data_IF_647655484129
#
_entry.id   IF_647655484129
#
_cell.length_a   1.000
_cell.length_b   1.000
_cell.length_c   1.000
_cell.angle_alpha   90.00
_cell.angle_beta   90.00
_cell.angle_gamma   90.00
#
_symmetry.space_group_name_H-M   'P 1'
#
loop_
_entity.id
_entity.type
_entity.pdbx_description
1 polymer ?
#
# COMPACT_ATOMS: atom_id res chain seq x y z
N UNK A 1 17.42 -2.95 -0.11
CA UNK A 1 16.73 -2.95 1.24
C UNK A 1 16.85 -2.70 2.74
N UNK A 2 16.38 -2.69 3.89
CA UNK A 2 16.66 -2.11 4.47
C UNK A 2 16.22 -3.07 5.81
N UNK A 3 16.70 -2.92 6.76
CA UNK A 3 16.32 -3.94 8.17
C UNK A 3 15.63 -2.81 9.52
N UNK A 4 14.64 -2.91 10.06
CA UNK A 4 14.37 -2.03 11.65
C UNK A 4 15.85 -2.54 12.45
N UNK A 5 16.73 -3.18 12.28
CA UNK A 5 16.99 -3.89 13.54
C UNK A 5 18.61 -3.30 13.10
N UNK A 6 18.35 -2.98 11.55
CA UNK A 6 19.95 -2.54 11.16
C UNK A 6 20.81 -3.58 10.65
N UNK A 7 22.35 -3.56 10.68
CA UNK A 7 22.92 -4.95 10.28
C UNK A 7 23.63 -4.60 8.58
N UNK A 8 23.94 -5.27 8.42
CA UNK A 8 24.98 -5.46 7.32
C UNK A 8 24.78 -6.31 6.34
N UNK A 9 24.58 -5.52 4.94
CA UNK A 9 24.24 -6.56 4.20
C UNK A 9 25.36 -7.02 2.97
N UNK A 10 26.10 -8.85 3.38
CA UNK A 10 27.11 -8.68 2.24
C UNK A 10 26.78 -8.92 0.71
N UNK A 11 27.05 -8.27 0.04
CA UNK A 11 26.79 -7.93 -1.22
C UNK A 11 26.00 -8.14 -1.77
N UNK A 12 25.89 -7.26 -3.70
CA UNK A 12 24.82 -6.95 -3.92
C UNK A 12 23.84 -7.97 -5.00
N UNK A 13 24.40 -8.98 -5.56
CA UNK A 13 23.87 -10.06 -6.17
C UNK A 13 22.36 -10.90 -5.80
N UNK A 14 22.37 -10.99 -4.54
CA UNK A 14 21.30 -11.71 -4.32
C UNK A 14 20.26 -10.52 -3.85
N UNK A 15 20.22 -9.21 -4.13
CA UNK A 15 19.42 -7.71 -4.22
C UNK A 15 19.28 -8.26 -5.35
N UNK A 16 19.89 -8.16 -6.68
CA UNK A 16 19.74 -7.97 -8.02
C UNK A 16 18.85 -8.92 -8.77
N UNK A 17 18.97 -10.02 -7.83
CA UNK A 17 18.48 -11.40 -8.45
C UNK A 17 17.05 -11.27 -7.84
N UNK A 18 16.75 -10.80 -6.73
CA UNK A 18 15.67 -10.79 -6.02
C UNK A 18 14.55 -9.37 -7.18
N UNK A 19 15.51 -8.45 -7.67
CA UNK A 19 14.76 -7.40 -8.12
C UNK A 19 14.30 -8.05 -9.93
N UNK A 20 15.13 -8.98 -9.98
CA UNK A 20 15.02 -9.01 -11.35
C UNK A 20 13.85 -10.10 -11.75
N UNK A 21 13.83 -11.43 -10.71
CA UNK A 21 13.13 -12.44 -10.66
C UNK A 21 12.21 -12.29 -9.56
N UNK A 22 12.06 -11.32 -8.61
CA UNK A 22 10.74 -11.74 -7.69
C UNK A 22 11.32 -12.33 -6.72
N UNK A 23 12.57 -12.87 -6.82
CA UNK A 23 13.18 -13.96 -5.87
C UNK A 23 14.82 -13.48 -5.53
N UNK A 24 14.89 -13.99 -4.36
CA UNK A 24 16.87 -13.94 -3.71
C UNK A 24 16.96 -14.23 -2.69
N UNK A 25 18.39 -14.43 -2.26
CA UNK A 25 18.81 -14.42 -0.77
C UNK A 25 19.61 -13.65 -0.67
N UNK A 26 19.91 -13.27 0.13
CA UNK A 26 21.14 -11.72 0.74
C UNK A 26 21.40 -12.60 2.51
N UNK A 27 22.97 -12.13 2.01
CA UNK A 27 23.46 -12.62 3.62
C UNK A 27 23.56 -11.39 4.89
N UNK A 28 22.94 -11.28 5.60
CA UNK A 28 22.53 -9.98 6.46
C UNK A 28 23.86 -10.59 7.77
N UNK A 29 24.55 -9.84 8.11
CA UNK A 29 26.05 -9.41 9.34
C UNK A 29 25.48 -8.59 10.51
N UNK A 30 25.45 -9.11 11.22
CA UNK A 30 25.99 -7.76 12.63
C UNK A 30 27.26 -7.33 11.85
N UNK A 31 26.54 -5.96 12.90
CA UNK A 31 26.98 -4.70 13.15
C UNK A 31 28.19 -5.38 14.08
N UNK A 32 29.92 -5.34 14.11
CA UNK A 32 30.57 -5.40 15.00
C UNK A 32 31.44 -4.55 15.31
N UNK A 33 32.47 -4.32 16.21
CA UNK A 33 33.20 -3.57 16.67
C UNK A 33 34.58 -4.30 17.57
N UNK A 34 35.23 -3.83 17.41
CA UNK A 34 36.99 -4.26 18.49
C UNK A 34 36.79 -3.38 18.76
N UNK A 35 37.21 -3.14 20.51
CA UNK A 35 37.54 -2.00 21.42
C UNK A 35 38.59 -2.94 22.15
N UNK A 36 39.39 -2.12 23.25
CA UNK A 36 40.43 -2.51 24.40
C UNK A 36 40.13 -1.98 25.21
N UNK A 37 39.64 -2.46 26.72
CA UNK A 37 39.32 -1.71 27.63
C UNK A 37 39.90 -2.47 28.39
N UNK A 38 40.90 -1.91 29.60
CA UNK A 38 41.31 -2.86 30.71
C UNK A 38 42.22 -3.57 30.49
N UNK A 39 43.10 -3.53 29.13
CA UNK A 39 43.88 -4.59 28.39
C UNK A 39 43.55 -5.76 27.99
N UNK A 40 42.06 -5.53 28.15
CA UNK A 40 41.21 -7.07 27.38
C UNK A 40 40.40 -6.46 25.58
N UNK A 41 40.37 -7.22 25.09
CA UNK A 41 40.01 -7.13 23.47
C UNK A 41 38.48 -7.62 24.14
N UNK A 42 37.51 -6.49 23.54
CA UNK A 42 36.17 -6.33 23.55
C UNK A 42 35.51 -6.81 21.87
N UNK A 43 34.75 -7.67 21.82
CA UNK A 43 33.62 -7.33 20.48
C UNK A 43 32.30 -7.04 20.69
N UNK A 44 31.89 -5.97 20.20
CA UNK A 44 31.13 -5.12 20.98
C UNK A 44 29.73 -5.10 19.47
N UNK A 45 28.85 -5.81 19.48
CA UNK A 45 27.71 -5.53 18.77
C UNK A 45 26.24 -5.19 18.76
N UNK A 46 26.29 -3.94 17.85
CA UNK A 46 25.43 -3.50 18.26
C UNK A 46 23.87 -3.60 17.73
N UNK A 47 24.17 -4.42 16.21
CA UNK A 47 23.44 -4.52 15.35
C UNK A 47 22.80 -5.99 15.10
N UNK A 48 21.89 -6.65 15.06
CA UNK A 48 21.69 -8.22 14.38
C UNK A 48 21.26 -8.28 13.13
N UNK A 49 21.20 -9.29 12.88
CA UNK A 49 20.25 -9.52 11.47
C UNK A 49 18.73 -9.83 11.89
N UNK A 50 17.99 -9.17 11.21
CA UNK A 50 16.57 -8.93 11.14
C UNK A 50 15.99 -10.50 11.75
N UNK A 51 14.97 -10.36 12.57
CA UNK A 51 14.26 -11.50 12.75
C UNK A 51 14.48 -12.50 13.79
N UNK A 52 16.27 -12.37 14.90
CA UNK A 52 16.43 -13.66 15.30
C UNK A 52 16.46 -13.22 16.66
N UNK A 53 16.16 -14.16 17.25
CA UNK A 53 15.77 -14.68 19.09
C UNK A 53 17.14 -14.12 19.44
N UNK A 54 17.03 -12.90 20.09
CA UNK A 54 18.33 -12.36 20.81
C UNK A 54 18.84 -13.31 22.20
N UNK A 55 17.69 -13.97 22.83
CA UNK A 55 18.13 -14.97 23.73
C UNK A 55 18.69 -16.39 23.13
N UNK A 56 17.53 -16.74 22.31
CA UNK A 56 18.78 -17.99 21.25
C UNK A 56 19.72 -17.51 21.12
N UNK A 57 20.61 -16.93 20.81
CA UNK A 57 22.26 -16.58 20.23
C UNK A 57 22.44 -16.39 21.23
N UNK A 58 22.34 -15.81 22.75
CA UNK A 58 23.10 -15.80 23.59
C UNK A 58 23.38 -17.32 24.32
N UNK A 59 21.97 -18.10 24.23
CA UNK A 59 22.09 -19.48 24.06
C UNK A 59 23.09 -20.03 23.73
N UNK A 60 23.44 -19.80 22.65
CA UNK A 60 23.97 -20.70 21.26
C UNK A 60 25.57 -20.02 21.70
N UNK A 61 25.87 -18.87 21.91
CA UNK A 61 27.34 -18.46 22.35
C UNK A 61 27.62 -19.43 23.46
N UNK A 62 26.59 -19.36 24.64
CA UNK A 62 27.05 -20.08 25.85
C UNK A 62 27.62 -21.52 25.62
N UNK A 63 26.71 -22.36 24.80
CA UNK A 63 26.37 -23.58 24.27
C UNK A 63 28.27 -23.44 23.36
N UNK A 64 28.67 -22.96 22.45
CA UNK A 64 29.78 -22.51 21.72
C UNK A 64 30.66 -22.70 22.41
N UNK A 65 30.73 -21.93 23.59
CA UNK A 65 32.27 -21.83 24.93
C UNK A 65 32.07 -22.95 25.48
N UNK A 66 31.28 -23.31 26.51
CA UNK A 66 31.01 -25.14 26.68
C UNK A 66 31.76 -25.96 26.22
N UNK A 67 31.48 -26.06 24.71
CA UNK A 67 31.72 -27.22 23.85
C UNK A 67 33.10 -26.85 23.35
N UNK A 68 33.57 -25.14 23.65
CA UNK A 68 35.17 -25.36 23.10
C UNK A 68 35.20 -25.07 21.78
N UNK A 69 33.92 -24.99 21.02
CA UNK A 69 34.11 -24.60 19.79
C UNK A 69 34.89 -23.54 19.52
N UNK A 70 34.26 -21.96 20.06
CA UNK A 70 35.05 -21.16 20.61
C UNK A 70 35.95 -21.06 21.32
N UNK A 71 37.04 -21.39 20.93
CA UNK A 71 38.09 -20.64 22.36
C UNK A 71 38.21 -19.34 22.31
N UNK A 72 38.85 -18.75 23.29
CA UNK A 72 39.69 -17.35 23.60
C UNK A 72 38.06 -16.23 23.90
N UNK A 73 36.88 -16.99 24.14
CA UNK A 73 36.16 -16.04 25.10
C UNK A 73 36.23 -16.31 26.69
N UNK A 74 36.14 -15.13 27.00
CA UNK A 74 36.39 -14.96 28.93
C UNK A 74 35.05 -15.19 29.75
N UNK A 75 34.36 -13.77 28.95
CA UNK A 75 33.01 -13.44 29.59
C UNK A 75 32.23 -12.76 28.38
N UNK A 76 30.24 -12.80 28.35
CA UNK A 76 29.52 -12.29 27.07
C UNK A 76 28.37 -11.65 28.34
N UNK A 77 28.06 -10.59 27.90
CA UNK A 77 26.87 -10.20 28.16
C UNK A 77 26.00 -9.74 27.34
N UNK A 78 24.93 -9.87 27.85
CA UNK A 78 23.82 -9.02 26.52
C UNK A 78 23.12 -7.82 27.04
N UNK A 79 22.80 -6.75 27.12
CA UNK A 79 21.98 -5.66 27.28
C UNK A 79 20.85 -5.36 26.45
N UNK A 80 19.60 -5.93 26.74
CA UNK A 80 18.00 -5.10 25.86
C UNK A 80 17.80 -4.09 26.11
N UNK A 81 18.20 -3.62 26.98
CA UNK A 81 17.15 -2.67 28.11
C UNK A 81 17.11 -0.82 26.71
N UNK A 82 18.57 -0.87 26.57
CA UNK A 82 18.50 0.83 25.68
C UNK A 82 18.80 0.08 24.12
N UNK A 83 18.67 -1.18 23.58
CA UNK A 83 18.18 -1.51 22.41
C UNK A 83 19.62 -3.01 22.97
N UNK A 84 19.72 -3.47 21.44
CA UNK A 84 20.23 -4.57 21.38
C UNK A 84 21.91 -4.68 21.26
N UNK A 85 22.35 -4.75 21.88
CA UNK A 85 24.06 -4.73 22.82
C UNK A 85 24.46 -6.15 23.44
N UNK A 86 25.64 -6.91 22.25
CA UNK A 86 26.54 -7.93 22.78
C UNK A 86 27.81 -7.56 23.39
N UNK A 87 28.00 -7.43 24.67
CA UNK A 87 29.65 -7.44 24.41
C UNK A 87 30.54 -8.94 24.87
N UNK A 88 31.34 -9.30 24.10
CA UNK A 88 31.97 -10.47 24.17
C UNK A 88 33.49 -10.22 24.71
N UNK A 89 33.76 -10.46 26.14
CA UNK A 89 35.32 -10.34 26.39
C UNK A 89 36.01 -11.33 26.26
N UNK A 90 37.58 -11.07 25.58
CA UNK A 90 38.05 -12.33 25.30
C UNK A 90 39.29 -12.43 25.97
N UNK A 91 39.59 -13.52 26.61
CA UNK A 91 41.22 -13.76 26.76
C UNK A 91 42.24 -13.27 26.41
N UNK A 92 42.95 -13.29 27.04
CA UNK A 92 44.55 -12.37 27.11
C UNK A 92 45.14 -12.39 25.69
N UNK A 93 45.25 -13.94 25.32
CA UNK A 93 45.86 -14.29 24.09
C UNK A 93 45.11 -14.73 23.10
N UNK A 94 43.82 -13.78 23.15
CA UNK A 94 42.38 -14.12 21.99
C UNK A 94 43.15 -13.38 21.07
N UNK A 95 42.82 -14.19 19.49
CA UNK A 95 42.45 -12.70 18.31
C UNK A 95 40.86 -12.92 17.89
N UNK A 96 40.65 -11.17 18.40
CA UNK A 96 39.51 -10.77 18.18
C UNK A 96 38.86 -11.29 17.08
N UNK A 97 39.56 -10.99 16.10
CA UNK A 97 39.20 -11.41 14.70
C UNK A 97 38.51 -12.46 14.30
N UNK A 98 39.61 -13.64 14.71
CA UNK A 98 39.66 -14.92 14.57
C UNK A 98 38.49 -15.38 15.45
N UNK A 99 37.81 -14.99 16.57
CA UNK A 99 36.80 -15.11 17.59
C UNK A 99 35.44 -14.43 16.68
N UNK A 100 35.55 -13.14 16.37
CA UNK A 100 34.33 -12.81 15.52
C UNK A 100 33.74 -13.54 14.45
N UNK A 101 34.81 -14.15 13.53
CA UNK A 101 34.76 -14.75 12.42
C UNK A 101 34.36 -15.78 13.22
N UNK A 102 34.83 -16.72 13.35
CA UNK A 102 34.13 -18.17 14.72
C UNK A 102 32.49 -17.86 14.65
N UNK A 103 32.30 -16.64 15.75
CA UNK A 103 30.95 -16.48 16.08
C UNK A 103 30.12 -16.23 14.81
N UNK A 104 30.36 -15.15 13.35
CA UNK A 104 29.62 -15.09 12.25
C UNK A 104 29.36 -16.82 11.75
N UNK A 105 30.49 -17.41 11.62
CA UNK A 105 30.12 -19.23 10.86
C UNK A 105 29.17 -19.84 12.27
N UNK A 106 29.62 -20.02 13.40
CA UNK A 106 28.66 -21.01 14.19
C UNK A 106 27.26 -20.12 14.85
N UNK A 107 27.47 -19.41 14.66
CA UNK A 107 26.03 -18.36 15.27
C UNK A 107 24.94 -17.36 14.45
N UNK A 108 23.43 -17.33 14.71
CA UNK A 108 22.96 -16.71 13.69
C UNK A 108 23.09 -14.98 14.00
N UNK A 109 24.51 -14.50 14.11
CA UNK A 109 25.50 -13.26 14.12
C UNK A 109 25.50 -13.09 12.43
N UNK A 110 25.36 -14.27 11.54
CA UNK A 110 25.12 -13.92 10.02
C UNK A 110 24.27 -15.00 9.90
N UNK A 111 23.09 -14.54 8.97
CA UNK A 111 22.27 -15.44 8.52
C UNK A 111 22.01 -15.29 7.26
N UNK A 112 21.27 -15.40 5.80
CA UNK A 112 20.80 -15.94 4.64
C UNK A 112 18.97 -15.52 5.25
N UNK A 113 18.96 -14.34 4.54
CA UNK A 113 17.82 -13.49 4.80
C UNK A 113 17.00 -13.89 2.85
N UNK A 114 15.90 -14.67 2.91
CA UNK A 114 14.96 -15.16 1.67
C UNK A 114 14.33 -13.86 1.33
N UNK A 115 14.72 -13.31 -0.02
CA UNK A 115 13.94 -11.96 -0.37
C UNK A 115 12.55 -12.66 -1.33
N UNK A 116 11.17 -12.44 -1.46
CA UNK A 116 10.08 -12.93 -2.08
C UNK A 116 9.49 -11.77 -2.40
N UNK A 117 8.73 -11.53 -3.41
CA UNK A 117 8.27 -10.21 -4.05
C UNK A 117 6.82 -10.98 -4.45
N UNK A 118 5.57 -11.46 -3.46
CA UNK A 118 5.04 -12.11 -3.95
C UNK A 118 3.84 -11.09 -3.86
N UNK A 119 2.59 -10.80 -4.89
CA UNK A 119 1.67 -10.00 -5.08
C UNK A 119 0.29 -10.64 -5.36
N UNK A 120 -0.54 -9.65 -5.16
CA UNK A 120 -1.72 -10.46 -5.99
C UNK A 120 -1.78 -9.81 -7.38
N UNK A 121 -2.26 -10.58 -8.44
CA UNK A 121 -2.46 -9.82 -9.75
C UNK A 121 -3.94 -10.09 -10.21
N UNK A 122 -4.58 -9.10 -10.43
CA UNK A 122 -6.29 -9.49 -10.44
C UNK A 122 -6.86 -10.83 -9.97
N UNK A 123 -6.14 -11.01 -8.38
CA UNK A 123 -6.69 -12.00 -7.70
C UNK A 123 -6.01 -12.87 -7.87
N UNK A 124 -4.68 -13.13 -8.29
CA UNK A 124 -4.39 -14.29 -8.48
C UNK A 124 -2.34 -14.21 -7.94
N UNK A 125 -2.15 -14.77 -6.67
CA UNK A 125 -0.89 -14.77 -6.34
C UNK A 125 -0.03 -14.98 -7.49
N UNK A 126 0.58 -13.91 -7.51
CA UNK A 126 2.36 -14.19 -8.41
C UNK A 126 3.25 -13.70 -7.43
N UNK A 127 4.57 -14.09 -7.73
CA UNK A 127 6.53 -13.85 -7.90
C UNK A 127 6.66 -13.23 -8.76
N UNK A 128 6.70 -11.99 -9.42
CA UNK A 128 7.21 -10.80 -10.16
C UNK A 128 8.40 -10.26 -9.65
N UNK A 129 8.99 -9.92 -10.90
CA UNK A 129 10.61 -8.80 -10.46
C UNK A 129 9.86 -7.33 -10.24
N UNK A 130 10.97 -6.17 -9.47
CA UNK A 130 10.29 -4.93 -9.46
C UNK A 130 9.93 -4.79 -10.40
N UNK A 131 10.67 -4.67 -11.98
CA UNK A 131 9.74 -4.09 -13.15
C UNK A 131 8.54 -4.32 -13.49
N UNK A 132 8.03 -5.27 -13.12
CA UNK A 132 6.74 -6.24 -13.37
C UNK A 132 5.61 -5.24 -12.85
N UNK A 133 5.94 -5.76 -11.29
CA UNK A 133 5.74 -5.00 -10.27
C UNK A 133 5.47 -3.82 -10.56
N UNK A 134 6.01 -2.74 -11.02
CA UNK A 134 5.53 -1.18 -11.04
C UNK A 134 4.93 -1.14 -12.48
N UNK A 135 5.47 -1.78 -13.82
CA UNK A 135 4.34 -2.00 -14.43
C UNK A 135 2.96 -2.39 -14.42
N UNK A 136 2.27 -3.53 -13.68
CA UNK A 136 1.36 -3.90 -12.98
C UNK A 136 0.78 -3.01 -12.39
N UNK A 137 1.47 -1.88 -11.13
CA UNK A 137 0.56 -1.15 -10.58
C UNK A 137 0.47 0.39 -11.30
N UNK A 138 1.15 0.18 -13.01
CA UNK A 138 0.46 1.43 -13.39
C UNK A 138 -0.15 1.22 -14.45
N UNK A 139 -0.23 -0.13 -14.73
CA UNK A 139 -1.53 -0.91 -15.18
C UNK A 139 -3.38 -0.56 -14.86
N UNK A 140 -2.92 -0.72 -13.20
CA UNK A 140 -4.08 -1.28 -12.66
C UNK A 140 -4.37 0.60 -12.32
N UNK A 141 -3.72 1.14 -11.99
CA UNK A 141 -3.95 2.82 -11.82
C UNK A 141 -4.63 3.69 -13.07
N UNK A 142 -4.25 2.64 -14.46
CA UNK A 142 -4.99 3.35 -15.38
C UNK A 142 -6.37 2.69 -15.69
N UNK A 143 -6.91 1.53 -15.39
CA UNK A 143 -7.63 0.87 -15.25
C UNK A 143 -9.30 1.50 -14.39
N UNK A 144 -8.11 2.00 -12.37
CA UNK A 144 -9.00 2.51 -11.72
C UNK A 144 -9.54 4.25 -12.08
N UNK A 145 -8.82 4.68 -12.89
CA UNK A 145 -8.97 5.98 -13.42
C UNK A 145 -9.96 6.18 -14.59
N UNK A 146 -10.19 5.29 -15.20
CA UNK A 146 -11.03 4.81 -16.22
C UNK A 146 -12.16 4.77 -16.06
N UNK A 147 -12.30 3.55 -15.16
CA UNK A 147 -13.16 3.21 -14.35
C UNK A 147 -14.13 4.39 -13.75
N UNK A 148 -13.37 4.73 -13.08
CA UNK A 148 -14.14 6.34 -12.16
C UNK A 148 -14.34 7.39 -12.79
N UNK A 149 -13.65 7.66 -14.54
CA UNK A 149 -14.08 8.66 -15.13
C UNK A 149 -15.59 8.26 -15.65
N UNK A 150 -15.86 6.73 -16.25
CA UNK A 150 -16.37 6.47 -17.07
C UNK A 150 -18.10 6.15 -15.63
N UNK A 151 -17.92 6.38 -14.37
CA UNK A 151 -18.88 6.54 -13.57
C UNK A 151 -19.61 7.62 -13.12
N UNK A 152 -18.51 8.57 -13.24
CA UNK A 152 -18.55 10.25 -13.53
C UNK A 152 -19.42 10.66 -14.44
N UNK A 153 -18.85 10.06 -15.68
CA UNK A 153 -19.69 10.23 -16.88
C UNK A 153 -21.00 10.06 -17.38
N UNK A 154 -21.46 8.85 -16.47
CA UNK A 154 -22.91 7.89 -16.28
C UNK A 154 -23.83 9.04 -16.02
N UNK A 155 -23.18 9.68 -14.51
CA UNK A 155 -24.03 10.23 -13.76
C UNK A 155 -23.61 11.47 -14.46
N UNK A 156 -23.13 12.20 -14.56
CA UNK A 156 -23.41 13.78 -15.77
C UNK A 156 -24.39 13.46 -16.94
N UNK A 157 -24.42 12.42 -17.55
CA UNK A 157 -25.11 12.08 -18.77
C UNK A 157 -26.80 11.99 -18.16
N UNK A 158 -26.87 10.99 -17.48
CA UNK A 158 -28.32 11.21 -16.31
C UNK A 158 -28.69 12.72 -16.44
N UNK A 159 -28.00 13.11 -15.52
CA UNK A 159 -28.36 14.53 -15.13
C UNK A 159 -28.24 15.58 -16.20
N UNK A 160 -27.72 15.46 -17.23
CA UNK A 160 -28.06 16.38 -18.18
C UNK A 160 -29.11 15.76 -18.93
N UNK A 161 -29.43 14.79 -19.07
CA UNK A 161 -30.41 14.63 -19.76
C UNK A 161 -32.32 14.92 -18.65
N UNK A 162 -31.69 14.98 -17.70
CA UNK A 162 -32.89 15.38 -16.64
C UNK A 162 -33.00 16.84 -17.34
N UNK A 163 -31.97 17.46 -16.80
CA UNK A 163 -32.01 18.63 -17.37
C UNK A 163 -32.66 19.25 -18.51
N UNK A 164 -32.16 18.44 -19.75
CA UNK A 164 -32.23 19.73 -21.25
C UNK A 164 -34.41 18.98 -20.85
N UNK A 165 -34.79 18.01 -20.19
CA UNK A 165 -36.33 18.01 -19.89
C UNK A 165 -37.14 19.02 -19.29
N UNK A 166 -36.60 19.50 -18.63
CA UNK A 166 -36.90 20.51 -17.28
C UNK A 166 -36.67 21.60 -17.87
N UNK A 167 -35.72 22.15 -18.83
CA UNK A 167 -35.33 23.02 -19.97
C UNK A 167 -36.63 23.09 -20.86
N UNK A 168 -36.90 21.61 -21.99
CA UNK A 168 -38.36 21.69 -22.71
C UNK A 168 -39.29 22.46 -21.92
N UNK A 169 -39.51 21.85 -20.60
CA UNK A 169 -40.81 22.23 -19.63
C UNK A 169 -41.25 23.27 -19.49
N UNK A 170 -40.06 24.28 -19.09
CA UNK A 170 -39.37 25.70 -18.71
C UNK A 170 -40.09 26.73 -20.13
N UNK A 171 -39.52 26.47 -20.87
CA UNK A 171 -39.85 27.22 -22.30
C UNK A 171 -41.26 26.64 -22.92
N UNK A 172 -41.63 25.99 -22.26
CA UNK A 172 -43.43 25.82 -23.01
C UNK A 172 -44.46 25.36 -21.41
N UNK A 173 -43.82 26.04 -20.37
CA UNK A 173 -44.53 26.29 -18.81
C UNK A 173 -46.33 26.13 -19.05
N UNK A 174 -46.58 27.17 -19.86
CA UNK A 174 -48.13 27.22 -20.17
C UNK A 174 -48.92 25.68 -20.39
N UNK A 175 -48.17 25.12 -22.01
CA UNK A 175 -48.83 24.31 -22.06
C UNK A 175 -48.62 22.76 -21.23
N UNK A 176 -47.68 22.68 -20.39
CA UNK A 176 -47.30 22.13 -19.71
C UNK A 176 -48.22 21.55 -18.37
N UNK A 177 -48.57 23.09 -17.88
CA UNK A 177 -49.16 22.85 -16.72
C UNK A 177 -51.03 23.07 -17.36
N UNK A 178 -51.38 23.42 -19.02
CA UNK A 178 -52.36 22.46 -19.11
C UNK A 178 -52.80 21.03 -19.22
N UNK A 179 -51.51 20.96 -20.07
CA UNK A 179 -51.85 18.96 -19.60
C UNK A 179 -51.86 18.39 -18.73
N UNK A 180 -50.91 19.14 -17.70
CA UNK A 180 -50.97 18.53 -16.27
C UNK A 180 -52.64 18.70 -15.13
N UNK A 181 -52.70 19.92 -15.48
CA UNK A 181 -54.34 19.88 -14.83
C UNK A 181 -55.39 19.64 -15.60
N UNK A 182 -54.91 18.88 -17.01
CA UNK A 182 -56.06 18.44 -17.57
C UNK A 182 -56.11 16.97 -17.39
N UNK A 183 -55.43 16.64 -17.23
CA UNK A 183 -55.47 15.29 -16.47
C UNK A 183 -55.53 14.58 -15.57
N UNK A 184 -56.11 13.13 -15.25
CA UNK A 184 -57.36 12.38 -14.11
C UNK A 184 -56.32 12.20 -13.39
N UNK A 185 -54.89 11.73 -13.79
CA UNK A 185 -53.88 11.10 -13.01
C UNK A 185 -52.73 11.70 -13.48
N UNK A 186 -51.86 10.95 -12.64
CA UNK A 186 -50.07 11.32 -12.74
C UNK A 186 -49.92 10.40 -14.18
N UNK A 187 -50.36 9.13 -14.24
CA UNK A 187 -49.97 8.75 -15.39
C UNK A 187 -50.11 9.22 -17.02
N UNK A 188 -51.47 10.11 -16.92
CA UNK A 188 -52.05 10.03 -17.95
C UNK A 188 -51.55 11.75 -18.48
N UNK A 189 -51.32 12.29 -17.33
CA UNK A 189 -50.12 13.58 -17.51
C UNK A 189 -48.64 13.49 -17.99
N UNK A 190 -48.20 11.98 -17.20
CA UNK A 190 -47.12 11.87 -17.89
C UNK A 190 -47.27 11.28 -19.00
N UNK A 191 -47.72 10.52 -19.74
CA UNK A 191 -48.28 10.12 -21.22
C UNK A 191 -48.68 11.56 -21.98
N UNK A 192 -49.03 12.30 -21.36
CA UNK A 192 -49.47 13.64 -22.26
C UNK A 192 -48.35 14.35 -22.23
N UNK A 193 -47.26 14.77 -21.73
CA UNK A 193 -46.25 15.27 -21.69
C UNK A 193 -44.90 14.68 -22.71
N UNK A 194 -44.97 13.66 -22.19
CA UNK A 194 -43.91 12.55 -23.23
C UNK A 194 -44.41 12.60 -24.94
N UNK A 195 -45.95 12.83 -24.88
CA UNK A 195 -46.31 12.47 -26.37
C UNK A 195 -46.48 14.12 -26.80
N UNK A 196 -46.97 15.16 -25.91
CA UNK A 196 -46.54 16.62 -26.66
C UNK A 196 -44.94 16.82 -26.69
N UNK A 197 -44.18 16.30 -26.50
CA UNK A 197 -43.08 16.96 -26.35
C UNK A 197 -41.87 16.37 -26.47
N UNK A 198 -42.10 14.89 -26.80
CA UNK A 198 -41.02 13.93 -27.23
C UNK A 198 -40.68 13.38 -25.88
N UNK A 199 -40.24 13.27 -24.70
CA UNK A 199 -39.69 13.69 -23.61
C UNK A 199 -39.72 12.16 -23.00
N UNK A 200 -38.97 11.32 -22.70
CA UNK A 200 -38.35 10.03 -21.86
C UNK A 200 -39.33 10.50 -20.40
N UNK A 201 -39.80 8.58 -20.29
CA UNK A 201 -40.50 8.15 -18.64
C UNK A 201 -39.42 9.51 -17.49
N UNK A 202 -38.30 9.50 -17.60
CA UNK A 202 -37.40 9.96 -16.52
C UNK A 202 -37.86 11.13 -16.59
N UNK A 203 -37.72 12.01 -18.38
CA UNK A 203 -37.68 13.40 -18.34
C UNK A 203 -39.27 13.56 -17.82
N UNK A 204 -40.23 13.25 -17.85
CA UNK A 204 -41.84 13.48 -17.62
C UNK A 204 -42.21 13.40 -15.96
N UNK A 205 -41.56 12.35 -15.65
CA UNK A 205 -41.80 12.04 -14.01
C UNK A 205 -40.73 13.51 -13.29
N UNK A 206 -39.58 13.64 -13.84
CA UNK A 206 -38.55 15.04 -13.14
C UNK A 206 -39.51 16.45 -13.14
N UNK A 207 -40.33 16.17 -14.25
CA UNK A 207 -41.34 17.09 -14.71
C UNK A 207 -42.79 17.38 -13.77
N UNK A 208 -43.08 16.40 -13.21
CA UNK A 208 -44.14 16.10 -12.34
C UNK A 208 -43.73 16.14 -11.02
N UNK A 209 -42.61 16.17 -10.67
CA UNK A 209 -42.11 16.17 -9.13
C UNK A 209 -41.34 17.58 -9.28
N UNK A 210 -41.65 18.44 -10.51
CA UNK A 210 -40.75 19.81 -9.97
C UNK A 210 -41.45 20.62 -8.70
N UNK A 211 -41.02 21.52 -8.14
CA UNK A 211 -41.67 22.25 -7.06
C UNK A 211 -42.26 23.64 -7.59
N UNK A 212 -43.15 24.27 -7.83
CA UNK A 212 -43.83 25.30 -7.66
C UNK A 212 -42.64 26.47 -8.14
N UNK A 213 -41.30 26.48 -6.72
CA UNK A 213 -40.86 27.61 -6.56
C UNK A 213 -39.84 27.38 -7.87
N UNK A 214 -39.53 26.61 -8.58
CA UNK A 214 -39.02 25.97 -9.66
C UNK A 214 -38.57 26.93 -10.76
N UNK A 215 -40.25 27.55 -10.82
CA UNK A 215 -41.20 28.33 -12.07
C UNK A 215 -40.16 29.62 -12.17
N UNK A 216 -39.22 30.27 -11.16
CA UNK A 216 -39.04 31.52 -10.84
C UNK A 216 -38.23 31.64 -12.24
N UNK A 217 -38.19 33.04 -12.25
CA UNK A 217 -36.70 32.96 -13.20
C UNK A 217 -35.30 33.19 -12.98
N UNK A 218 -34.98 32.94 -11.44
CA UNK A 218 -33.53 32.60 -11.00
C UNK A 218 -33.17 31.06 -11.36
N UNK A 219 -34.59 30.22 -10.90
CA UNK A 219 -34.41 28.67 -10.88
C UNK A 219 -34.23 28.36 -12.51
N UNK A 220 -34.91 28.85 -13.65
CA UNK A 220 -34.58 28.72 -14.97
C UNK A 220 -33.33 28.80 -15.57
N UNK A 221 -31.97 30.04 -15.03
CA UNK A 221 -30.83 30.62 -15.00
C UNK A 221 -30.23 29.44 -14.05
N UNK A 222 -30.31 29.21 -13.19
CA UNK A 222 -29.71 28.27 -12.99
C UNK A 222 -29.61 26.35 -13.72
N UNK A 223 -30.84 26.26 -14.26
CA UNK A 223 -30.93 25.31 -14.74
C UNK A 223 -30.25 24.81 -16.26
N UNK A 224 -30.05 26.41 -16.98
CA UNK A 224 -29.44 27.27 -18.12
C UNK A 224 -27.86 26.64 -18.11
N UNK A 225 -27.67 27.11 -16.83
CA UNK A 225 -25.88 27.40 -16.28
C UNK A 225 -25.65 25.67 -15.79
N UNK A 226 -26.15 25.16 -15.26
CA UNK A 226 -25.75 24.04 -15.15
C UNK A 226 -25.62 22.81 -16.21
N UNK A 227 -26.50 23.12 -17.01
CA UNK A 227 -26.61 22.25 -18.13
C UNK A 227 -25.72 22.86 -19.38
N UNK A 228 -24.89 24.32 -19.42
CA UNK A 228 -23.68 24.47 -20.11
C UNK A 228 -22.76 24.35 -19.39
#
# INVERSE_FOLDING_TARGET
>A
PDFPTGAIILGNSGIRKAYEKGRGSITIRSKARIEEENGKQLIIIDEVPYGINTLELKNKVAELVHNKIIDGIADYHSDLKDGIKFTITLKRDANAQVVLNKLYKHTSFQTSYGIIFLMLDQGVPKTLGLKEIIAKYIDYQKEVIIRRTKFDLDVAEKRVHILEGLKIALDNIDAVIKIIRGAKDDEEAKNGLMKSFGLTDVQANAILEMRLRRLTGLEREKIENELN
#
